data_IF_424542728682
#
_entry.id   IF_424542728682
#
_cell.length_a   1.000
_cell.length_b   1.000
_cell.length_c   1.000
_cell.angle_alpha   90.00
_cell.angle_beta   90.00
_cell.angle_gamma   90.00
#
_symmetry.space_group_name_H-M   'P 1'
#
loop_
_entity.id
_entity.type
_entity.pdbx_description
1 polymer ?
#
# COMPACT_ATOMS: atom_id res chain seq x y z
N UNK A 1 50.81 -25.50 61.04
CA UNK A 1 50.06 -24.98 60.56
C UNK A 1 50.26 -24.77 58.84
N UNK A 2 49.58 -25.39 58.35
CA UNK A 2 49.17 -24.89 56.74
C UNK A 2 49.02 -23.25 56.17
N UNK A 3 50.66 -22.74 56.01
CA UNK A 3 50.53 -21.14 55.58
C UNK A 3 49.50 -21.44 53.99
N UNK A 4 48.43 -20.82 54.38
CA UNK A 4 47.44 -20.55 53.04
C UNK A 4 48.27 -19.51 52.36
N UNK A 5 48.89 -19.80 51.20
CA UNK A 5 49.06 -18.54 50.29
C UNK A 5 47.39 -17.57 49.87
N UNK A 6 47.81 -16.86 50.46
CA UNK A 6 46.59 -15.73 50.64
C UNK A 6 46.63 -15.01 48.91
N UNK A 7 47.68 -14.94 48.20
CA UNK A 7 48.14 -14.76 46.60
C UNK A 7 47.05 -15.73 46.21
N UNK A 8 46.82 -16.96 46.09
CA UNK A 8 46.22 -18.00 45.46
C UNK A 8 44.73 -18.16 45.49
N UNK A 9 44.30 -17.41 47.10
CA UNK A 9 42.73 -17.07 47.69
C UNK A 9 42.59 -15.45 46.65
N UNK A 10 43.33 -15.14 46.74
CA UNK A 10 42.70 -13.30 46.02
C UNK A 10 42.97 -13.22 44.39
N UNK A 11 43.85 -14.25 43.72
CA UNK A 11 43.17 -14.92 42.29
C UNK A 11 42.19 -15.87 41.80
N UNK A 12 41.67 -16.45 42.55
CA UNK A 12 40.74 -17.56 42.83
C UNK A 12 39.73 -16.43 42.76
N UNK A 13 39.29 -15.71 43.97
CA UNK A 13 38.02 -14.52 43.83
C UNK A 13 38.20 -14.23 42.68
N UNK A 14 39.59 -13.26 41.87
CA UNK A 14 39.41 -12.11 41.17
C UNK A 14 39.02 -13.13 39.97
N UNK A 15 38.99 -14.24 39.77
CA UNK A 15 39.00 -14.93 38.40
C UNK A 15 37.23 -15.48 38.91
N UNK A 16 36.75 -15.64 39.71
CA UNK A 16 35.57 -16.02 40.00
C UNK A 16 34.59 -14.43 39.93
N UNK A 17 35.26 -13.32 40.05
CA UNK A 17 34.58 -12.16 39.83
C UNK A 17 33.89 -11.97 38.63
N UNK A 18 35.31 -12.05 37.85
CA UNK A 18 35.51 -11.68 36.12
C UNK A 18 34.85 -12.72 35.46
N UNK A 19 34.32 -14.26 35.96
CA UNK A 19 33.75 -14.67 35.34
C UNK A 19 32.23 -14.58 35.61
N UNK A 20 31.97 -13.46 36.75
CA UNK A 20 30.13 -13.47 37.13
C UNK A 20 30.04 -11.67 36.02
N UNK A 21 31.10 -11.54 35.68
CA UNK A 21 31.01 -9.85 35.18
C UNK A 21 30.89 -10.59 33.81
N UNK A 22 31.20 -11.65 33.45
CA UNK A 22 31.46 -11.98 31.87
C UNK A 22 30.42 -12.43 31.72
N UNK A 23 29.89 -13.51 32.33
CA UNK A 23 28.44 -13.46 32.30
C UNK A 23 27.26 -12.79 32.26
N UNK A 24 27.22 -11.81 33.13
CA UNK A 24 26.34 -11.18 33.09
C UNK A 24 26.22 -10.16 32.19
N UNK A 25 27.66 -9.93 31.09
CA UNK A 25 27.74 -9.03 30.31
C UNK A 25 27.08 -9.68 28.91
N UNK A 26 27.48 -10.95 28.99
CA UNK A 26 27.09 -12.24 28.26
C UNK A 26 25.18 -12.79 28.19
N UNK A 27 24.73 -12.32 29.31
CA UNK A 27 23.56 -12.63 29.60
C UNK A 27 22.81 -11.48 29.19
N UNK A 28 23.35 -10.12 29.44
CA UNK A 28 22.35 -9.08 28.83
C UNK A 28 22.80 -8.72 27.54
N UNK A 29 23.43 -9.70 26.47
CA UNK A 29 23.37 -9.47 25.64
C UNK A 29 22.31 -10.13 24.78
N UNK A 30 21.88 -11.23 24.95
CA UNK A 30 21.01 -12.63 24.54
C UNK A 30 19.59 -12.18 24.74
N UNK A 31 18.83 -11.57 25.47
CA UNK A 31 17.54 -11.56 25.91
C UNK A 31 16.81 -10.67 24.72
N UNK A 32 16.85 -11.29 23.70
CA UNK A 32 15.95 -10.74 22.62
C UNK A 32 14.55 -11.73 23.11
N UNK A 33 13.68 -11.58 23.13
CA UNK A 33 12.41 -11.58 23.48
C UNK A 33 12.04 -12.86 22.98
N UNK A 34 12.05 -14.39 22.68
CA UNK A 34 11.68 -15.37 21.67
C UNK A 34 10.29 -15.58 21.56
N UNK A 35 9.23 -14.43 22.10
CA UNK A 35 7.90 -14.58 21.73
C UNK A 35 7.20 -13.76 21.17
N UNK A 36 7.81 -12.70 21.22
CA UNK A 36 7.38 -11.65 19.84
C UNK A 36 7.62 -11.56 18.83
N UNK A 37 6.77 -11.85 17.90
CA UNK A 37 7.50 -11.86 16.48
C UNK A 37 7.07 -10.20 15.84
N UNK A 38 7.76 -10.48 15.21
CA UNK A 38 7.63 -9.08 13.80
C UNK A 38 6.67 -9.41 13.22
N UNK A 39 5.31 -9.13 13.09
CA UNK A 39 4.77 -9.59 11.79
C UNK A 39 4.87 -8.21 10.17
N UNK A 40 4.91 -7.34 10.38
CA UNK A 40 5.06 -5.92 9.74
C UNK A 40 5.74 -5.09 10.07
N UNK A 41 6.89 -4.63 8.80
CA UNK A 41 7.02 -3.11 8.98
C UNK A 41 7.02 -2.26 7.60
N UNK A 42 6.15 -1.17 7.77
CA UNK A 42 5.90 -0.53 6.74
C UNK A 42 6.53 1.17 7.03
N UNK A 43 6.95 1.35 6.01
CA UNK A 43 7.72 2.75 6.02
C UNK A 43 7.19 3.36 4.46
N UNK A 44 6.68 4.76 4.57
CA UNK A 44 6.20 5.42 3.60
C UNK A 44 6.37 6.68 3.56
N UNK A 45 6.48 7.41 2.58
CA UNK A 45 6.45 8.89 2.13
C UNK A 45 5.35 9.57 1.26
N UNK A 46 4.99 10.48 1.21
CA UNK A 46 4.04 10.74 0.67
C UNK A 46 3.66 12.47 0.52
N UNK A 47 2.99 12.88 -0.29
CA UNK A 47 2.52 14.52 0.36
C UNK A 47 3.73 15.14 -0.44
N UNK A 48 4.84 15.24 -1.26
CA UNK A 48 5.26 16.42 -1.75
C UNK A 48 4.52 16.96 -2.59
N UNK A 49 4.33 18.50 -2.97
CA UNK A 49 4.04 19.22 -4.12
C UNK A 49 3.89 18.39 -5.28
N UNK A 50 4.85 17.22 -5.73
CA UNK A 50 4.77 16.48 -6.40
C UNK A 50 4.40 15.22 -6.86
N UNK A 51 3.40 14.75 -6.01
CA UNK A 51 2.52 14.07 -5.58
C UNK A 51 3.42 12.45 -5.15
N UNK A 52 4.62 12.53 -5.33
CA UNK A 52 5.06 11.23 -5.30
C UNK A 52 5.24 10.53 -3.35
N UNK A 53 4.58 8.97 -3.83
CA UNK A 53 4.55 8.06 -2.92
C UNK A 53 5.83 7.08 -3.00
N UNK A 54 6.36 6.63 -1.70
CA UNK A 54 7.00 5.81 -2.07
C UNK A 54 6.44 4.18 -0.54
N UNK A 55 6.77 3.29 -1.12
CA UNK A 55 6.07 2.48 0.45
C UNK A 55 7.48 0.96 0.35
N UNK A 56 7.77 0.83 1.48
CA UNK A 56 8.76 -0.60 1.52
C UNK A 56 8.45 -1.31 3.05
N UNK A 57 7.43 -2.09 1.96
CA UNK A 57 7.17 -3.23 3.26
C UNK A 57 6.72 -4.44 3.13
N UNK A 58 7.61 -4.96 4.65
CA UNK A 58 8.02 -6.11 5.05
C UNK A 58 6.67 -6.83 5.71
N UNK A 59 6.28 -7.74 5.11
CA UNK A 59 5.23 -8.68 5.92
C UNK A 59 5.21 -9.88 5.77
N UNK A 60 4.92 -11.09 7.14
CA UNK A 60 4.29 -12.04 7.20
C UNK A 60 2.99 -12.30 6.94
N UNK A 61 2.88 -13.27 5.77
CA UNK A 61 1.48 -13.68 5.21
C UNK A 61 1.64 -15.04 5.01
N UNK A 62 0.06 -15.97 4.94
CA UNK A 62 0.26 -17.46 5.47
C UNK A 62 0.96 -18.06 4.52
N UNK A 63 1.18 -17.54 3.25
CA UNK A 63 2.34 -18.55 2.19
C UNK A 63 3.60 -17.75 2.78
N UNK A 64 4.08 -17.42 3.81
CA UNK A 64 5.66 -16.63 3.95
C UNK A 64 5.58 -15.13 4.12
N UNK A 65 7.05 -14.68 3.68
CA UNK A 65 7.35 -13.44 4.09
C UNK A 65 7.51 -13.03 2.63
N UNK A 66 7.15 -11.77 2.79
CA UNK A 66 6.95 -10.96 1.31
C UNK A 66 7.26 -9.51 1.50
N UNK A 67 8.68 -9.19 0.58
CA UNK A 67 8.64 -7.46 0.63
C UNK A 67 8.08 -7.27 -0.36
N UNK A 68 7.61 -5.48 -0.34
CA UNK A 68 6.71 -5.06 -1.09
C UNK A 68 7.22 -3.46 -1.53
N UNK A 69 7.61 -3.02 -2.76
CA UNK A 69 7.87 -1.99 -2.65
C UNK A 69 7.04 -1.20 -3.86
N UNK A 70 6.69 -0.10 -3.47
CA UNK A 70 5.64 0.91 -3.99
C UNK A 70 6.62 2.00 -4.46
N UNK A 71 6.69 2.74 -5.29
CA UNK A 71 7.31 3.74 -6.16
C UNK A 71 6.87 4.67 -7.16
N UNK A 72 6.32 5.19 -6.41
CA UNK A 72 5.78 6.78 -7.59
C UNK A 72 6.58 8.24 -7.38
N UNK A 73 7.35 8.36 -9.15
CA UNK A 73 7.94 9.56 -8.81
C UNK A 73 7.52 11.11 -8.50
N UNK A 74 6.30 11.16 -8.81
CA UNK A 74 5.10 12.43 -8.61
C UNK A 74 3.99 11.52 -9.11
N UNK A 75 2.81 12.64 -9.24
CA UNK A 75 1.76 12.12 -9.46
C UNK A 75 1.21 11.94 -10.89
N UNK A 76 2.23 12.29 -11.91
CA UNK A 76 2.30 11.85 -13.55
C UNK A 76 3.48 10.28 -13.52
N UNK A 77 3.53 9.94 -12.72
CA UNK A 77 4.49 8.79 -13.18
C UNK A 77 4.06 7.67 -12.34
N UNK A 78 3.80 6.87 -13.66
CA UNK A 78 3.29 5.23 -12.98
C UNK A 78 4.06 4.39 -11.84
N UNK A 79 3.23 4.11 -10.64
CA UNK A 79 3.79 3.65 -9.64
C UNK A 79 4.07 2.83 -9.99
N UNK A 80 5.04 1.90 -9.69
CA UNK A 80 6.05 0.82 -9.67
C UNK A 80 5.88 0.15 -8.37
N UNK A 81 5.21 -0.82 -8.78
CA UNK A 81 4.80 -1.95 -7.76
C UNK A 81 5.48 -3.48 -7.84
N UNK A 82 6.51 -3.50 -7.13
CA UNK A 82 7.64 -4.83 -6.93
C UNK A 82 7.22 -5.53 -5.69
N UNK A 83 7.21 -7.10 -5.92
CA UNK A 83 7.11 -7.69 -4.54
C UNK A 83 8.37 -8.91 -4.78
N UNK A 84 8.79 -9.21 -3.59
CA UNK A 84 9.87 -10.51 -3.39
C UNK A 84 9.80 -11.33 -2.64
N UNK A 85 9.75 -12.18 -2.71
CA UNK A 85 9.20 -13.44 -1.48
C UNK A 85 10.69 -13.26 -1.08
N UNK A 86 10.87 -13.36 0.46
CA UNK A 86 11.50 -13.00 1.18
C UNK A 86 11.54 -14.65 1.63
N UNK A 87 13.14 -14.87 2.33
CA UNK A 87 13.32 -16.13 3.55
C UNK A 87 12.38 -15.66 4.81
N UNK A 88 11.90 -16.78 5.79
CA UNK A 88 11.28 -16.82 6.83
C UNK A 88 11.89 -16.42 7.71
N UNK A 89 13.77 -15.68 8.01
CA UNK A 89 13.94 -15.41 8.92
C UNK A 89 14.27 -13.83 8.84
N UNK A 90 13.53 -13.27 7.55
CA UNK A 90 13.69 -11.87 7.22
C UNK A 90 13.45 -10.74 8.70
N UNK A 91 11.81 -11.50 8.74
CA UNK A 91 11.00 -11.27 9.90
C UNK A 91 12.13 -11.08 11.33
N UNK A 92 12.80 -11.72 11.26
CA UNK A 92 13.45 -11.89 12.52
C UNK A 92 15.03 -11.40 13.07
N UNK A 93 15.56 -11.16 11.43
CA UNK A 93 16.84 -10.39 11.25
C UNK A 93 16.42 -8.56 11.39
N UNK A 94 14.96 -8.39 10.84
CA UNK A 94 14.52 -7.22 10.83
C UNK A 94 14.31 -6.62 12.18
N UNK A 95 13.65 -7.39 13.01
CA UNK A 95 13.36 -7.17 14.34
C UNK A 95 14.68 -6.90 15.45
N UNK A 96 15.92 -7.76 15.14
CA UNK A 96 16.80 -7.75 15.74
C UNK A 96 17.37 -6.34 15.79
N UNK A 97 17.62 -6.23 13.97
CA UNK A 97 18.24 -4.73 13.78
C UNK A 97 16.83 -3.38 14.81
N UNK A 98 15.90 -3.47 14.88
CA UNK A 98 14.81 -2.69 15.44
C UNK A 98 15.77 -2.85 17.06
N UNK A 99 15.73 -3.80 17.57
CA UNK A 99 16.03 -3.60 18.77
C UNK A 99 17.35 -3.47 18.69
N UNK A 100 18.24 -3.53 18.42
CA UNK A 100 19.87 -3.24 18.26
C UNK A 100 20.22 -1.61 17.89
N UNK A 101 19.09 -0.67 17.09
CA UNK A 101 18.67 0.45 17.01
C UNK A 101 18.20 1.09 18.06
N UNK A 102 17.37 0.63 19.04
CA UNK A 102 16.51 0.51 20.04
C UNK A 102 15.15 1.52 19.40
N UNK A 103 14.52 0.74 18.54
CA UNK A 103 13.32 1.31 17.60
C UNK A 103 11.85 0.47 18.38
N UNK A 104 12.35 -0.54 18.59
CA UNK A 104 11.76 -1.93 18.55
C UNK A 104 10.44 -1.05 20.05
N UNK A 105 9.45 -1.20 19.66
CA UNK A 105 8.52 -1.28 20.72
C UNK A 105 8.97 0.63 20.82
N UNK A 106 9.33 1.31 20.75
CA UNK A 106 9.18 2.66 21.10
C UNK A 106 7.56 3.44 21.03
N UNK A 107 7.64 4.37 21.79
CA UNK A 107 6.50 5.28 21.48
C UNK A 107 7.08 6.84 20.29
N UNK A 108 5.71 6.15 19.72
CA UNK A 108 6.23 7.03 18.34
C UNK A 108 7.16 8.87 19.06
N UNK A 109 7.65 8.42 18.02
CA UNK A 109 8.59 9.48 17.80
C UNK A 109 7.80 11.02 17.48
N UNK A 110 7.72 12.00 18.11
CA UNK A 110 7.53 13.04 17.73
C UNK A 110 7.95 13.57 16.47
N UNK A 111 7.34 14.55 15.38
CA UNK A 111 8.17 15.79 14.80
C UNK A 111 7.64 16.88 15.71
N UNK A 112 8.87 17.67 15.55
CA UNK A 112 9.33 18.51 16.61
C UNK A 112 9.78 19.68 15.71
N UNK A 113 9.80 19.24 14.05
CA UNK A 113 10.25 20.17 13.03
C UNK A 113 9.28 21.50 12.83
N UNK A 114 9.81 22.22 11.89
CA UNK A 114 8.48 23.12 11.68
C UNK A 114 8.08 22.63 10.18
N UNK A 115 6.58 23.34 9.92
CA UNK A 115 5.78 22.21 9.23
C UNK A 115 5.88 23.30 7.78
N UNK A 116 6.26 22.38 7.00
CA UNK A 116 7.00 22.90 5.31
C UNK A 116 6.02 22.52 4.57
N UNK A 117 5.03 23.03 4.06
CA UNK A 117 4.24 22.52 3.08
C UNK A 117 4.18 22.06 2.19
N UNK A 118 5.35 21.96 1.51
CA UNK A 118 5.80 21.07 0.21
C UNK A 118 6.84 19.62 0.24
N UNK A 119 7.01 19.27 1.71
CA UNK A 119 8.04 18.66 2.45
C UNK A 119 7.10 16.91 2.56
N UNK A 120 7.75 15.89 1.84
CA UNK A 120 6.85 14.63 2.36
C UNK A 120 6.52 14.19 3.71
N UNK A 121 5.45 14.06 3.68
CA UNK A 121 5.27 13.12 5.39
C UNK A 121 5.80 11.47 4.98
N UNK A 122 6.57 11.14 6.20
CA UNK A 122 7.02 10.03 6.27
C UNK A 122 5.82 8.94 7.33
N UNK A 123 5.60 7.87 7.33
CA UNK A 123 5.52 7.11 8.39
C UNK A 123 5.92 5.94 8.74
N UNK A 124 5.76 5.27 9.86
CA UNK A 124 6.95 4.27 10.46
C UNK A 124 5.70 3.65 10.86
N UNK A 125 5.26 2.58 10.76
CA UNK A 125 4.98 1.24 11.52
C UNK A 125 5.44 0.13 11.78
N UNK A 126 4.93 -0.52 12.72
CA UNK A 126 5.14 -2.06 12.81
C UNK A 126 3.87 -2.52 13.37
N UNK A 127 3.82 -3.75 13.40
CA UNK A 127 2.72 -4.63 14.19
C UNK A 127 3.56 -6.21 14.42
N UNK A 128 3.22 -6.03 15.94
CA UNK A 128 3.89 -7.36 16.58
C UNK A 128 2.60 -7.83 17.45
N UNK A 129 2.52 -9.08 16.70
CA UNK A 129 1.64 -9.76 17.77
C UNK A 129 -0.15 -9.27 17.09
N UNK A 130 -0.24 -8.80 16.13
CA UNK A 130 -1.58 -7.91 15.65
C UNK A 130 -1.75 -6.70 16.04
N UNK A 131 -0.92 -6.51 17.18
CA UNK A 131 -0.93 -5.04 17.71
C UNK A 131 -0.12 -4.14 16.93
N UNK A 132 -0.12 -2.92 16.88
CA UNK A 132 0.09 -1.74 16.05
C UNK A 132 0.63 -0.52 16.32
N UNK A 133 2.11 -0.83 16.64
CA UNK A 133 2.87 0.28 16.82
C UNK A 133 3.32 1.65 15.80
N UNK A 134 3.00 2.63 15.76
CA UNK A 134 3.77 3.86 15.39
C UNK A 134 5.00 4.12 15.47
N UNK A 135 5.87 4.10 14.99
CA UNK A 135 7.44 4.50 15.46
C UNK A 135 7.65 6.13 14.84
N UNK A 136 7.32 6.55 13.86
CA UNK A 136 6.87 8.00 13.57
C UNK A 136 6.11 8.15 12.42
N UNK A 137 5.91 9.62 12.44
CA UNK A 137 4.53 10.21 11.17
C UNK A 137 5.36 11.66 11.60
N UNK A 138 5.50 12.11 10.72
CA UNK A 138 5.95 13.57 10.27
C UNK A 138 7.16 14.12 8.98
N UNK A 139 7.15 14.98 9.31
CA UNK A 139 7.90 15.74 7.69
C UNK A 139 9.38 15.07 7.61
N UNK A 140 10.04 15.40 9.13
CA UNK A 140 11.70 15.38 9.30
C UNK A 140 11.87 14.77 10.43
N UNK A 141 12.60 13.53 10.45
CA UNK A 141 12.93 12.69 11.14
C UNK A 141 14.01 13.00 12.16
N UNK A 142 13.72 12.96 13.68
CA UNK A 142 14.81 13.94 14.82
C UNK A 142 16.17 13.39 14.24
N UNK A 143 16.99 14.65 14.25
CA UNK A 143 18.39 13.78 13.63
C UNK A 143 19.13 12.73 14.20
N UNK A 144 18.81 12.73 15.94
CA UNK A 144 19.08 11.61 16.53
C UNK A 144 18.90 10.24 16.44
N UNK A 145 17.77 9.88 15.40
CA UNK A 145 17.58 8.68 14.46
C UNK A 145 17.45 8.79 13.32
N UNK A 146 18.07 9.75 12.63
CA UNK A 146 17.87 9.44 11.16
C UNK A 146 18.91 8.03 10.81
N UNK A 147 20.15 8.35 11.59
CA UNK A 147 21.25 7.25 11.20
C UNK A 147 20.21 5.58 11.74
N UNK A 148 19.76 5.57 12.53
CA UNK A 148 18.75 4.34 13.04
C UNK A 148 17.91 4.22 12.05
N UNK A 149 17.33 4.87 11.56
CA UNK A 149 16.23 4.68 10.56
C UNK A 149 16.72 3.91 9.58
N UNK A 150 18.18 4.92 8.85
CA UNK A 150 18.88 4.21 7.53
C UNK A 150 19.04 2.85 7.82
N UNK A 151 19.56 2.54 8.66
CA UNK A 151 20.06 1.29 9.25
C UNK A 151 18.95 0.28 9.19
N UNK A 152 18.32 0.50 9.52
CA UNK A 152 16.64 -0.50 9.67
C UNK A 152 16.18 -0.64 8.18
N UNK A 153 16.15 0.32 6.99
CA UNK A 153 15.89 0.27 5.78
C UNK A 153 17.06 -0.69 4.89
N UNK A 154 18.37 0.00 5.61
CA UNK A 154 19.09 -0.55 4.90
C UNK A 154 19.36 -2.54 4.57
N UNK A 155 18.98 -2.53 6.15
CA UNK A 155 18.74 -4.04 6.47
C UNK A 155 17.54 -4.78 5.75
N UNK A 156 16.18 -4.09 5.34
CA UNK A 156 14.99 -4.39 4.94
C UNK A 156 15.20 -4.48 3.36
N UNK A 157 16.52 -3.78 2.21
CA UNK A 157 16.44 -3.71 1.37
C UNK A 157 17.51 -4.83 1.23
N UNK A 158 17.82 -5.22 2.24
CA UNK A 158 19.36 -6.74 1.28
C UNK A 158 18.42 -7.87 1.34
N UNK A 159 16.37 -7.79 1.46
CA UNK A 159 16.25 -8.90 1.54
C UNK A 159 15.31 -8.53 -0.58
N UNK A 160 15.91 -7.29 -0.97
CA UNK A 160 15.38 -7.17 -2.61
C UNK A 160 16.15 -7.80 -3.58
N UNK A 161 16.18 -8.99 -3.56
CA UNK A 161 16.87 -10.03 -4.11
C UNK A 161 16.03 -10.16 -5.71
N UNK A 162 17.03 -9.83 -6.80
CA UNK A 162 16.24 -10.04 -8.10
C UNK A 162 15.93 -11.24 -8.56
N UNK A 163 16.21 -12.50 -8.60
CA UNK A 163 15.91 -13.78 -8.33
C UNK A 163 15.01 -14.20 -7.61
N UNK A 164 14.57 -13.55 -6.76
CA UNK A 164 13.40 -14.01 -5.91
C UNK A 164 12.41 -13.36 -5.85
N UNK A 165 12.85 -11.98 -7.04
CA UNK A 165 11.35 -11.13 -7.28
C UNK A 165 10.53 -11.68 -8.40
N UNK A 166 8.70 -12.38 -7.61
CA UNK A 166 7.48 -12.22 -7.87
C UNK A 166 7.79 -11.78 -9.60
N UNK A 167 7.89 -11.99 -10.93
CA UNK A 167 7.48 -11.80 -11.42
C UNK A 167 6.11 -11.42 -11.16
N UNK A 168 5.44 -10.21 -11.38
CA UNK A 168 4.22 -9.49 -11.52
C UNK A 168 3.44 -11.31 -11.51
N UNK A 169 3.07 -11.44 -10.89
CA UNK A 169 1.67 -12.18 -10.81
C UNK A 169 0.94 -11.03 -11.30
N UNK A 170 0.74 -11.06 -13.00
CA UNK A 170 0.10 -10.83 -13.89
C UNK A 170 -1.46 -11.77 -13.44
N UNK A 171 -1.23 -12.94 -12.55
CA UNK A 171 -2.02 -13.57 -12.49
C UNK A 171 -3.23 -13.38 -10.75
N UNK A 172 -2.17 -11.94 -10.17
CA UNK A 172 -3.06 -11.48 -9.48
C UNK A 172 -4.35 -11.10 -10.03
N UNK A 173 -5.53 -11.75 -10.41
CA UNK A 173 -6.22 -11.59 -11.43
C UNK A 173 -6.97 -10.87 -10.40
N UNK A 174 -8.13 -9.76 -11.34
CA UNK A 174 -9.27 -9.21 -10.75
C UNK A 174 -10.06 -9.94 -10.39
N UNK A 175 -10.02 -10.49 -9.53
CA UNK A 175 -10.85 -12.03 -9.33
C UNK A 175 -11.92 -11.29 -7.90
N UNK A 176 -11.69 -10.62 -8.30
CA UNK A 176 -13.22 -9.64 -7.16
C UNK A 176 -14.67 -8.95 -8.13
N UNK A 177 -15.80 -9.47 -7.33
CA UNK A 177 -16.79 -9.57 -8.03
C UNK A 177 -16.71 -7.48 -8.21
N UNK A 178 -17.74 -7.42 -9.45
CA UNK A 178 -17.55 -5.76 -9.53
C UNK A 178 -18.94 -5.49 -8.51
N UNK A 179 -18.64 -4.89 -8.01
CA UNK A 179 -18.94 -3.81 -6.54
C UNK A 179 -19.11 -2.32 -7.13
N UNK A 180 -18.49 -1.82 -7.86
CA UNK A 180 -19.03 -0.60 -8.50
C UNK A 180 -18.26 -0.48 -9.86
N UNK A 181 -18.69 0.56 -10.75
CA UNK A 181 -18.32 0.97 -11.76
C UNK A 181 -18.46 2.46 -12.16
N UNK A 182 -17.63 3.67 -12.60
CA UNK A 182 -18.43 4.64 -12.39
C UNK A 182 -17.11 5.52 -13.93
N UNK A 183 -18.32 5.96 -14.58
CA UNK A 183 -17.70 6.94 -15.59
C UNK A 183 -18.26 8.14 -15.48
N UNK A 184 -17.45 9.62 -15.66
CA UNK A 184 -17.70 10.84 -15.47
C UNK A 184 -17.07 11.58 -16.53
N UNK A 185 -17.86 12.74 -17.66
CA UNK A 185 -17.10 13.16 -18.70
C UNK A 185 -17.37 14.80 -18.36
N UNK A 186 -16.84 15.76 -18.32
CA UNK A 186 -16.55 17.22 -18.07
C UNK A 186 -16.93 17.97 -18.98
N UNK A 187 -16.53 17.35 -20.33
CA UNK A 187 -16.50 17.64 -21.92
C UNK A 187 -16.97 16.87 -22.90
N UNK A 188 -16.95 15.33 -23.17
CA UNK A 188 -17.71 14.54 -23.93
C UNK A 188 -18.64 13.90 -23.61
N UNK A 189 -19.97 14.38 -24.26
CA UNK A 189 -21.41 14.45 -23.84
C UNK A 189 -21.45 12.97 -24.95
N UNK A 190 -20.85 11.93 -24.60
CA UNK A 190 -21.57 10.43 -24.91
C UNK A 190 -23.19 10.12 -24.93
N UNK A 191 -23.72 10.52 -25.79
CA UNK A 191 -24.87 11.12 -26.43
C UNK A 191 -25.78 11.33 -24.98
N UNK A 192 -25.03 12.60 -24.49
CA UNK A 192 -25.66 13.37 -23.45
C UNK A 192 -25.27 13.38 -22.04
N UNK A 193 -24.64 12.08 -21.54
CA UNK A 193 -24.46 11.49 -20.42
C UNK A 193 -23.20 11.44 -20.13
N UNK A 194 -23.11 12.77 -18.75
CA UNK A 194 -22.02 13.47 -18.04
C UNK A 194 -21.55 12.54 -16.53
N UNK A 195 -22.33 11.69 -16.69
CA UNK A 195 -22.01 10.75 -15.29
C UNK A 195 -22.69 9.47 -15.37
N UNK A 196 -22.28 8.05 -14.58
CA UNK A 196 -22.95 6.83 -14.72
C UNK A 196 -22.25 5.98 -13.62
N UNK A 197 -22.82 5.53 -12.86
CA UNK A 197 -22.24 5.00 -11.60
C UNK A 197 -22.99 3.56 -11.51
N UNK A 198 -22.40 2.49 -11.66
CA UNK A 198 -23.05 0.98 -10.98
C UNK A 198 -22.05 0.62 -9.77
N UNK A 199 -23.47 0.72 -8.39
CA UNK A 199 -22.85 0.16 -7.14
C UNK A 199 -23.82 -1.01 -6.76
N UNK A 200 -23.37 -1.08 -5.60
CA UNK A 200 -24.73 -2.03 -4.45
C UNK A 200 -24.83 -1.32 -3.22
N UNK A 201 -26.37 -1.19 -3.00
CA UNK A 201 -26.45 -0.27 -2.01
C UNK A 201 -27.32 -1.15 -0.83
N UNK A 202 -27.21 -1.82 0.11
CA UNK A 202 -28.09 -2.08 1.28
C UNK A 202 -28.26 -3.55 0.30
N UNK A 203 -27.76 -4.47 -0.37
CA UNK A 203 -27.83 -5.33 -1.09
C UNK A 203 -28.57 -5.69 -2.40
N UNK A 204 -28.54 -4.31 -2.98
CA UNK A 204 -29.55 -4.08 -4.39
C UNK A 204 -28.56 -2.79 -5.10
N UNK A 205 -28.76 -4.06 -6.37
CA UNK A 205 -27.46 -3.57 -7.72
C UNK A 205 -28.64 -1.67 -8.34
N UNK A 206 -27.35 -0.46 -7.88
CA UNK A 206 -28.20 0.66 -8.31
C UNK A 206 -27.72 0.86 -9.56
N UNK A 207 -27.99 1.75 -10.46
CA UNK A 207 -27.53 2.49 -11.56
C UNK A 207 -28.13 3.47 -11.24
N UNK A 208 -26.92 4.53 -11.15
CA UNK A 208 -27.24 5.95 -10.94
C UNK A 208 -26.52 6.76 -12.70
N UNK A 209 -27.36 7.23 -13.40
CA UNK A 209 -27.01 8.07 -14.21
C UNK A 209 -27.14 9.77 -14.51
N UNK A 210 -26.10 10.25 -14.58
CA UNK A 210 -26.91 11.96 -15.31
C UNK A 210 -26.91 12.34 -16.52
N UNK A 211 -27.36 12.88 -16.70
CA UNK A 211 -27.94 13.73 -18.05
C UNK A 211 -27.87 15.08 -18.64
N UNK A 212 -27.35 15.69 -19.70
CA UNK A 212 -28.11 16.99 -19.26
C UNK A 212 -29.26 16.96 -20.96
N UNK A 213 -29.94 17.50 -20.16
CA UNK A 213 -31.46 17.80 -21.77
C UNK A 213 -31.87 18.80 -21.59
N UNK A 214 -31.43 19.73 -22.55
CA UNK A 214 -31.31 21.29 -23.05
C UNK A 214 -30.47 21.98 -22.12
N UNK A 215 -31.30 22.47 -20.77
CA UNK A 215 -30.17 23.25 -20.01
C UNK A 215 -30.34 23.08 -19.06
N UNK A 216 -30.98 21.82 -18.30
CA UNK A 216 -31.06 20.96 -17.23
C UNK A 216 -30.10 19.94 -17.29
N UNK A 217 -29.75 19.72 -15.50
CA UNK A 217 -28.96 18.38 -15.58
C UNK A 217 -30.23 17.61 -14.85
N UNK A 218 -30.58 16.54 -15.61
CA UNK A 218 -31.35 14.85 -14.91
C UNK A 218 -30.82 14.07 -14.83
N UNK A 219 -30.61 13.92 -13.28
CA UNK A 219 -30.52 12.60 -12.47
C UNK A 219 -31.85 11.31 -13.20
N UNK A 220 -31.03 10.27 -13.35
CA UNK A 220 -31.99 9.37 -13.14
C UNK A 220 -31.22 7.80 -12.46
N UNK A 221 -31.61 6.90 -11.87
CA UNK A 221 -31.64 6.01 -10.90
C UNK A 221 -32.65 4.71 -11.14
N UNK A 222 -32.01 3.37 -11.56
CA UNK A 222 -32.94 2.79 -11.41
C UNK A 222 -32.06 1.58 -10.53
N UNK A 223 -33.12 0.57 -10.20
CA UNK A 223 -32.70 -0.56 -9.60
C UNK A 223 -32.13 -1.54 -10.64
N UNK A 224 -30.86 -2.39 -11.11
CA UNK A 224 -30.45 -3.29 -11.93
C UNK A 224 -30.27 -5.03 -11.43
N UNK A 225 -30.64 -5.43 -11.95
CA UNK A 225 -30.69 -7.21 -12.12
C UNK A 225 -29.50 -8.19 -11.50
N UNK A 226 -28.57 -9.00 -10.89
CA UNK A 226 -27.70 -9.44 -11.20
C UNK A 226 -27.33 -9.58 -12.68
N UNK A 227 -28.51 -10.21 -13.02
CA UNK A 227 -27.94 -10.59 -15.23
C UNK A 227 -27.38 -9.41 -15.36
N UNK A 228 -27.96 -8.15 -15.30
CA UNK A 228 -27.33 -7.31 -15.98
C UNK A 228 -26.29 -6.77 -15.81
N UNK A 229 -26.01 -7.07 -14.39
CA UNK A 229 -24.73 -6.67 -13.96
C UNK A 229 -23.10 -8.00 -14.29
N UNK A 230 -23.98 -8.98 -13.93
CA UNK A 230 -23.09 -9.98 -14.27
C UNK A 230 -22.45 -10.12 -15.89
N UNK A 231 -23.61 -9.41 -16.91
CA UNK A 231 -23.47 -9.32 -18.32
C UNK A 231 -22.85 -7.91 -18.56
N UNK A 232 -22.59 -6.78 -17.68
CA UNK A 232 -21.56 -5.87 -17.74
C UNK A 232 -20.38 -6.52 -16.83
N UNK A 233 -19.88 -7.14 -15.89
CA UNK A 233 -19.31 -7.71 -15.64
C UNK A 233 -18.01 -8.63 -16.98
N UNK A 234 -18.99 -9.46 -17.33
CA UNK A 234 -18.76 -10.43 -18.39
C UNK A 234 -17.77 -9.54 -19.72
N UNK A 235 -18.72 -8.32 -19.95
CA UNK A 235 -18.14 -7.56 -20.76
C UNK A 235 -16.53 -6.63 -20.80
N UNK A 236 -16.72 -6.23 -19.41
CA UNK A 236 -15.50 -5.77 -19.62
C UNK A 236 -14.16 -6.86 -19.11
N UNK A 237 -14.67 -8.15 -18.60
CA UNK A 237 -13.80 -9.23 -18.90
C UNK A 237 -12.82 -9.80 -20.26
N UNK A 238 -14.22 -9.97 -20.61
CA UNK A 238 -14.11 -10.10 -22.40
C UNK A 238 -13.14 -9.50 -23.34
N UNK A 239 -13.19 -7.71 -22.74
CA UNK A 239 -12.54 -7.25 -23.86
C UNK A 239 -11.64 -7.09 -23.33
N UNK A 240 -10.82 -7.81 -22.38
CA UNK A 240 -9.76 -7.84 -21.32
C UNK A 240 -9.44 -6.58 -21.00
N UNK A 241 -10.02 -5.75 -20.20
CA UNK A 241 -10.24 -4.38 -19.87
C UNK A 241 -9.41 -4.14 -18.38
N UNK A 242 -10.01 -5.45 -17.68
CA UNK A 242 -9.26 -6.07 -16.52
C UNK A 242 -7.80 -6.44 -17.01
N UNK A 243 -7.29 -6.93 -17.81
CA UNK A 243 -6.40 -7.36 -17.99
C UNK A 243 -5.26 -6.20 -18.30
N UNK A 244 -5.50 -5.20 -19.20
CA UNK A 244 -5.28 -3.85 -19.71
C UNK A 244 -4.68 -3.14 -19.12
N UNK A 245 -5.64 -2.93 -17.67
CA UNK A 245 -5.71 -1.60 -16.93
C UNK A 245 -5.22 -1.99 -15.61
N UNK A 246 -4.10 -2.07 -15.51
CA UNK A 246 -3.15 -1.91 -14.13
C UNK A 246 -2.82 -0.26 -14.34
N UNK A 247 -2.73 0.22 -13.12
CA UNK A 247 -2.47 1.76 -13.07
C UNK A 247 -1.04 2.17 -13.96
N UNK A 248 -1.29 2.36 -15.00
CA UNK A 248 0.37 2.47 -15.97
C UNK A 248 0.06 4.00 -16.57
N UNK A 249 -1.17 4.26 -16.96
CA UNK A 249 -1.43 5.90 -17.83
C UNK A 249 -1.85 6.68 -17.06
N UNK A 250 -2.42 6.74 -15.95
CA UNK A 250 -3.59 7.12 -15.30
C UNK A 250 -3.41 7.89 -14.18
N UNK A 251 -3.26 9.20 -13.32
CA UNK A 251 -2.76 10.01 -12.41
C UNK A 251 -4.21 10.52 -11.81
N UNK A 252 -4.80 9.82 -10.64
CA UNK A 252 -5.74 10.54 -9.75
C UNK A 252 -5.08 11.97 -9.73
N UNK A 253 -6.15 12.78 -9.90
CA UNK A 253 -6.33 13.87 -9.22
C UNK A 253 -7.56 14.70 -9.30
N UNK A 254 -8.64 14.53 -8.52
CA UNK A 254 -9.70 15.58 -8.39
C UNK A 254 -9.36 16.59 -8.53
N UNK A 255 -9.08 17.03 -9.72
CA UNK A 255 -8.93 18.72 -9.63
C UNK A 255 -10.03 19.57 -10.16
N UNK A 256 -10.44 20.52 -9.21
CA UNK A 256 -11.75 21.52 -9.61
C UNK A 256 -11.79 22.11 -10.81
N UNK A 257 -11.16 21.91 -11.96
CA UNK A 257 -10.45 22.87 -12.77
C UNK A 257 -11.48 21.52 -14.03
N UNK A 258 -12.61 22.25 -14.38
CA UNK A 258 -13.35 21.74 -15.69
C UNK A 258 -12.38 21.57 -17.02
N UNK A 259 -12.24 20.99 -17.66
CA UNK A 259 -12.89 19.90 -17.98
C UNK A 259 -11.89 18.59 -17.93
N UNK A 260 -12.69 17.75 -17.31
CA UNK A 260 -11.82 16.04 -16.85
C UNK A 260 -12.72 15.13 -17.32
N UNK A 261 -12.74 13.84 -17.58
CA UNK A 261 -13.35 12.56 -18.22
C UNK A 261 -12.55 11.74 -17.17
N UNK A 262 -13.04 10.44 -16.38
CA UNK A 262 -12.99 10.03 -15.15
C UNK A 262 -13.68 8.60 -15.38
N UNK A 263 -12.77 7.40 -15.43
CA UNK A 263 -13.37 5.87 -15.04
C UNK A 263 -12.59 5.48 -13.89
N UNK A 264 -13.26 4.68 -13.33
CA UNK A 264 -13.30 4.08 -11.85
C UNK A 264 -14.37 2.82 -11.90
N UNK A 265 -13.92 1.54 -11.52
CA UNK A 265 -14.04 0.24 -10.84
C UNK A 265 -13.58 0.11 -9.75
N UNK A 266 -14.56 -0.27 -8.77
CA UNK A 266 -14.32 -0.71 -7.53
C UNK A 266 -14.71 -2.73 -7.60
N UNK A 267 -13.76 -3.41 -6.90
CA UNK A 267 -13.67 -4.70 -7.07
C UNK A 267 -13.57 -4.94 -5.71
N UNK A 268 -14.33 -5.87 -5.08
CA UNK A 268 -14.04 -6.80 -3.96
C UNK A 268 -13.07 -7.64 -3.86
N UNK A 269 -12.14 -7.31 -3.25
CA UNK A 269 -10.46 -8.33 -3.19
C UNK A 269 -11.28 -9.02 -2.77
N UNK A 270 -10.78 -10.70 -2.95
CA UNK A 270 -10.70 -12.21 -2.04
C UNK A 270 -10.65 -11.51 -0.35
N UNK A 271 -10.23 -10.93 -0.11
CA UNK A 271 -10.29 -10.21 1.95
C UNK A 271 -11.62 -9.60 2.15
N UNK A 272 -12.60 -9.05 0.84
CA UNK A 272 -13.68 -8.67 1.98
C UNK A 272 -13.51 -6.95 1.84
N UNK A 273 -12.45 -6.35 1.68
CA UNK A 273 -11.99 -5.04 1.05
C UNK A 273 -12.45 -4.40 -0.17
N UNK A 274 -13.21 -3.54 -0.48
CA UNK A 274 -13.23 -2.96 -1.71
C UNK A 274 -12.13 -2.37 -2.16
N UNK A 275 -11.23 -2.44 -3.32
CA UNK A 275 -10.48 -2.04 -4.02
C UNK A 275 -10.80 -1.48 -5.29
N UNK A 276 -10.53 0.05 -5.03
CA UNK A 276 -10.83 1.34 -6.15
C UNK A 276 -10.04 1.17 -7.22
N UNK A 277 -10.18 0.93 -8.67
CA UNK A 277 -9.32 0.81 -9.87
C UNK A 277 -9.54 2.26 -10.62
N UNK A 278 -8.45 3.27 -10.76
CA UNK A 278 -8.65 4.31 -11.96
C UNK A 278 -8.59 3.90 -13.30
N UNK A 279 -9.38 3.48 -14.04
CA UNK A 279 -8.57 3.44 -15.10
C UNK A 279 -8.46 4.73 -15.99
N UNK A 280 -8.89 5.91 -16.25
CA UNK A 280 -8.78 6.70 -16.82
C UNK A 280 -9.70 8.57 -15.92
N UNK A 281 -8.55 9.33 -15.78
CA UNK A 281 -8.82 10.53 -15.56
C UNK A 281 -7.47 11.39 -15.94
N UNK A 282 -8.21 12.18 -16.81
CA UNK A 282 -7.77 13.68 -17.55
C UNK A 282 -8.71 14.23 -18.18
N UNK A 283 -7.94 15.35 -18.65
CA UNK A 283 -8.30 16.71 -19.31
C UNK A 283 -10.01 16.43 -20.41
N UNK A 284 -9.00 15.11 -21.07
CA UNK A 284 -9.33 14.54 -22.19
C UNK A 284 -9.20 13.16 -22.21
N UNK A 285 -10.19 11.96 -22.78
CA UNK A 285 -9.47 10.68 -23.27
C UNK A 285 -9.30 10.84 -24.68
N UNK A 286 -7.91 10.53 -24.58
CA UNK A 286 -7.15 10.38 -26.03
C UNK A 286 -8.10 9.74 -27.50
N UNK A 287 -7.53 9.92 -28.12
CA UNK A 287 -8.40 9.28 -29.36
C UNK A 287 -8.29 8.01 -29.28
N UNK A 288 -7.21 7.30 -29.34
CA UNK A 288 -7.08 6.04 -29.11
C UNK A 288 -7.81 5.33 -28.21
N UNK A 289 -8.18 5.95 -27.14
CA UNK A 289 -9.23 5.56 -25.80
C UNK A 289 -10.56 5.65 -26.12
N UNK A 290 -10.47 6.51 -26.57
CA UNK A 290 -12.16 7.14 -27.39
C UNK A 290 -12.56 5.85 -28.32
N UNK A 291 -12.08 5.45 -29.40
CA UNK A 291 -12.12 4.50 -29.94
C UNK A 291 -12.77 2.99 -29.88
N UNK A 292 -11.76 3.18 -28.31
CA UNK A 292 -12.11 1.76 -27.31
C UNK A 292 -12.98 1.55 -26.62
N UNK A 293 -13.44 2.81 -25.65
CA UNK A 293 -14.49 2.79 -24.80
C UNK A 293 -15.62 3.15 -25.44
N UNK A 294 -15.69 3.79 -26.04
CA UNK A 294 -17.19 4.26 -26.78
C UNK A 294 -18.33 3.55 -27.49
N UNK A 295 -17.50 2.31 -28.15
CA UNK A 295 -18.47 0.93 -28.21
C UNK A 295 -18.98 0.41 -27.09
N UNK A 296 -18.09 0.38 -25.59
CA UNK A 296 -18.24 -0.36 -24.54
C UNK A 296 -19.21 0.56 -23.62
N UNK A 297 -19.27 1.75 -23.62
CA UNK A 297 -20.22 2.38 -22.91
C UNK A 297 -21.26 2.42 -23.79
N UNK A 298 -21.65 2.72 -25.01
CA UNK A 298 -22.75 2.28 -25.57
C UNK A 298 -23.23 0.74 -25.59
N UNK A 299 -22.63 -0.11 -25.68
CA UNK A 299 -23.31 -1.17 -25.28
C UNK A 299 -23.85 -1.47 -24.09
N UNK A 300 -23.00 -0.83 -22.49
CA UNK A 300 -23.56 -0.70 -21.40
C UNK A 300 -24.43 -0.08 -21.14
N UNK A 301 -24.86 1.13 -21.37
CA UNK A 301 -25.49 1.87 -21.86
C UNK A 301 -27.08 1.25 -22.43
N UNK A 302 -27.09 0.74 -23.87
CA UNK A 302 -27.78 0.01 -24.23
C UNK A 302 -28.41 -1.43 -23.02
N UNK A 303 -27.66 -2.10 -22.75
CA UNK A 303 -28.16 -3.28 -21.73
C UNK A 303 -28.82 -2.61 -20.44
N UNK A 304 -28.37 -1.09 -19.88
CA UNK A 304 -29.40 -1.28 -18.96
C UNK A 304 -30.73 -0.38 -19.40
N UNK A 305 -30.53 0.10 -20.65
CA UNK A 305 -31.79 1.04 -21.39
C UNK A 305 -32.94 0.01 -21.55
N UNK A 306 -32.37 -1.33 -21.75
CA UNK A 306 -33.86 -2.54 -22.38
C UNK A 306 -34.38 -3.26 -20.75
#
# INVERSE_FOLDING_TARGET
MKNINYYYIFTLIMLLVFSILLTACFNNMSNIPKTEELELISVSSSGDMRGGYQELKLQRKDEGVFLSINDSRNWRCPASYRVYKCSEDAMMVIQEELIKQKLWKIREIKDRGPLIYDAPNHSWITIIKGDVYPLFSGQSIPDKYRDKFSEVIGAIVKYKIPENRLESRDEDILTGELTMFSYYSGNNHHRGITSFEIYEEEGVNICRMQRIEGNQIVWEEREISDDILNSVENKLKNEDLYRNYRLDDVSTNYSTKQPYETILLGLNSEYGDLEEYLIFDGDRMPEKWEEKWSPILDWIFGEIAE
#
